data_IF_148171997697
#
_entry.id   IF_148171997697
#
_cell.length_a   1.000
_cell.length_b   1.000
_cell.length_c   1.000
_cell.angle_alpha   90.00
_cell.angle_beta   90.00
_cell.angle_gamma   90.00
#
_symmetry.space_group_name_H-M   'P 1'
#
loop_
_entity.id
_entity.type
_entity.pdbx_description
1 polymer ?
#
# COMPACT_ATOMS: atom_id res chain seq x y z
N UNK A 1 64.60 0.88 26.78
CA UNK A 1 63.31 1.16 27.22
C UNK A 1 62.73 1.49 26.26
N UNK A 2 62.08 0.55 25.08
CA UNK A 2 61.20 1.74 24.26
C UNK A 2 59.80 2.21 24.58
N UNK A 3 59.77 3.08 24.42
CA UNK A 3 58.72 4.11 25.34
C UNK A 3 57.18 3.70 25.12
N UNK A 4 56.97 3.45 25.95
CA UNK A 4 54.81 3.34 26.33
C UNK A 4 54.00 4.58 25.73
N UNK A 5 54.58 6.06 24.95
CA UNK A 5 54.10 6.60 24.16
C UNK A 5 53.97 6.28 22.88
N UNK A 6 54.83 5.29 22.26
CA UNK A 6 54.54 4.72 20.57
C UNK A 6 53.43 3.72 20.84
N UNK A 7 52.70 3.26 21.73
CA UNK A 7 52.03 2.38 21.61
C UNK A 7 50.36 3.11 21.54
N UNK A 8 50.54 4.47 22.62
CA UNK A 8 49.68 5.21 22.62
C UNK A 8 49.14 5.92 21.18
N UNK A 9 50.22 6.30 20.58
CA UNK A 9 50.45 6.70 19.19
C UNK A 9 49.43 5.64 18.18
N UNK A 10 50.15 4.46 18.10
CA UNK A 10 49.37 3.37 17.35
C UNK A 10 47.99 3.30 17.67
N UNK A 11 47.34 3.20 18.67
CA UNK A 11 46.44 2.58 18.97
C UNK A 11 45.51 3.87 18.42
N UNK A 12 46.12 5.78 18.47
CA UNK A 12 44.58 6.21 18.59
C UNK A 12 44.60 6.53 16.70
N UNK A 13 45.80 6.08 15.82
CA UNK A 13 45.73 5.90 14.56
C UNK A 13 44.79 5.01 14.10
N UNK A 14 44.84 3.62 14.71
CA UNK A 14 44.42 2.45 14.37
C UNK A 14 42.49 2.71 14.64
N UNK A 15 42.58 3.66 15.62
CA UNK A 15 41.13 3.86 15.75
C UNK A 15 40.60 5.01 14.54
N UNK A 16 41.55 6.20 14.79
CA UNK A 16 41.05 6.58 13.77
C UNK A 16 40.75 5.97 12.01
N UNK A 17 41.77 5.69 12.04
CA UNK A 17 41.48 4.62 10.67
C UNK A 17 40.05 3.64 10.26
N UNK A 18 39.88 2.89 11.68
CA UNK A 18 38.58 2.68 11.65
C UNK A 18 37.49 3.29 11.40
N UNK A 19 37.69 4.58 12.52
CA UNK A 19 36.42 5.57 11.95
C UNK A 19 35.74 6.26 11.13
N UNK A 20 37.46 6.46 10.34
CA UNK A 20 37.06 6.91 8.71
C UNK A 20 37.03 5.83 7.59
N UNK A 21 37.67 4.28 7.68
CA UNK A 21 36.78 3.43 7.23
C UNK A 21 35.30 2.98 6.76
N UNK A 22 35.14 3.26 8.52
CA UNK A 22 33.60 2.82 8.77
C UNK A 22 32.86 4.08 8.22
N UNK A 23 33.44 5.37 7.72
CA UNK A 23 32.69 6.53 7.15
C UNK A 23 32.83 6.50 5.33
N UNK A 24 33.76 5.58 5.23
CA UNK A 24 34.30 5.49 4.13
C UNK A 24 33.16 4.17 3.57
N UNK A 25 33.31 3.10 4.41
CA UNK A 25 32.43 1.94 4.05
C UNK A 25 30.96 1.96 3.94
N UNK A 26 30.29 3.04 4.41
CA UNK A 26 28.65 3.00 4.52
C UNK A 26 27.97 2.65 5.49
N UNK A 27 28.79 2.63 7.09
CA UNK A 27 27.82 1.90 7.76
C UNK A 27 27.38 2.94 8.72
N UNK A 28 27.46 4.58 8.10
CA UNK A 28 26.46 5.59 8.10
C UNK A 28 25.63 5.71 6.79
N UNK A 29 25.45 4.51 5.92
CA UNK A 29 24.51 5.06 5.30
C UNK A 29 23.21 5.96 5.22
N UNK A 30 23.72 7.33 5.00
CA UNK A 30 22.52 8.25 5.34
C UNK A 30 20.90 7.26 5.23
N UNK A 31 19.49 7.62 5.61
CA UNK A 31 18.54 7.25 5.42
C UNK A 31 18.76 7.25 3.74
N UNK A 32 18.18 6.25 2.99
CA UNK A 32 17.51 6.36 1.90
C UNK A 32 16.83 7.99 1.78
N UNK A 33 16.75 8.71 0.27
CA UNK A 33 16.43 9.97 0.28
C UNK A 33 14.80 9.60 0.28
N UNK A 34 13.70 10.85 1.16
CA UNK A 34 12.51 10.63 1.09
C UNK A 34 12.61 10.25 -0.22
N UNK A 35 12.37 8.80 -1.01
CA UNK A 35 11.90 8.50 -2.34
C UNK A 35 11.28 9.27 -2.98
N UNK A 36 10.81 10.12 -3.95
CA UNK A 36 9.76 10.78 -4.44
C UNK A 36 8.72 9.92 -5.06
N UNK A 37 7.66 10.50 -5.17
CA UNK A 37 6.44 9.42 -6.07
C UNK A 37 6.99 9.15 -6.89
N UNK A 38 6.94 7.68 -6.87
CA UNK A 38 7.09 6.59 -8.18
C UNK A 38 6.13 7.22 -9.76
N UNK A 39 6.53 7.22 -10.86
CA UNK A 39 5.36 7.45 -11.84
C UNK A 39 4.12 6.40 -11.63
N UNK A 40 3.15 6.65 -11.86
CA UNK A 40 2.58 7.88 -12.56
C UNK A 40 2.41 9.33 -11.71
N UNK A 41 2.64 9.08 -9.98
CA UNK A 41 2.26 10.02 -8.97
C UNK A 41 2.95 11.49 -9.15
N UNK A 42 1.92 12.36 -9.39
CA UNK A 42 2.20 13.78 -8.71
C UNK A 42 2.84 13.73 -7.29
N UNK A 43 1.45 13.26 -6.50
CA UNK A 43 1.97 13.39 -4.85
C UNK A 43 1.19 12.44 -4.40
N UNK A 44 2.50 11.80 -3.35
CA UNK A 44 2.05 10.32 -2.71
C UNK A 44 2.68 11.00 -1.23
N UNK A 45 2.56 10.02 -0.59
CA UNK A 45 3.15 9.63 1.24
C UNK A 45 3.10 8.01 0.94
N UNK A 46 4.42 7.87 1.47
CA UNK A 46 5.02 6.32 1.23
C UNK A 46 4.53 5.62 2.88
N UNK A 47 4.34 4.56 2.57
CA UNK A 47 3.79 3.57 3.59
C UNK A 47 4.55 2.21 3.64
N UNK A 48 4.17 2.09 4.95
CA UNK A 48 4.24 0.07 5.42
C UNK A 48 3.05 -0.39 5.09
N UNK A 49 2.94 -1.65 4.90
CA UNK A 49 1.84 -2.34 5.00
C UNK A 49 2.04 -3.53 6.23
N UNK A 50 1.05 -3.21 7.57
CA UNK A 50 1.45 -3.81 8.38
C UNK A 50 0.57 -4.66 8.25
N UNK A 51 -0.52 -5.02 8.20
CA UNK A 51 -1.53 -5.80 8.02
C UNK A 51 -2.63 -5.78 7.33
N UNK A 52 -2.78 -6.54 6.57
CA UNK A 52 -4.40 -6.35 6.03
C UNK A 52 -5.64 -6.65 6.94
N UNK A 53 -6.33 -6.25 6.84
CA UNK A 53 -7.77 -6.49 7.57
C UNK A 53 -8.64 -7.21 7.00
N UNK A 54 -9.31 -6.66 5.56
CA UNK A 54 -9.71 -6.97 4.79
C UNK A 54 -9.94 -6.74 3.47
N UNK A 55 -10.33 -7.06 2.19
CA UNK A 55 -10.11 -7.14 0.77
C UNK A 55 -9.96 -5.74 0.81
N UNK A 56 -10.66 -4.57 1.37
CA UNK A 56 -10.34 -3.24 0.85
C UNK A 56 -10.04 -2.31 2.26
N UNK A 57 -10.14 -2.76 3.02
CA UNK A 57 -8.85 -2.58 4.73
C UNK A 57 -7.87 -2.70 4.83
N UNK A 58 -6.46 -1.79 5.05
CA UNK A 58 -5.36 -2.10 5.49
C UNK A 58 -5.29 -1.34 7.05
N UNK A 59 -3.95 -2.10 7.60
CA UNK A 59 -3.42 -1.02 8.37
C UNK A 59 -1.63 -0.80 7.66
N UNK A 60 -1.81 0.21 7.83
CA UNK A 60 -0.28 1.10 7.36
C UNK A 60 0.01 1.45 8.31
N UNK A 61 1.76 1.40 8.19
CA UNK A 61 2.56 2.66 9.00
C UNK A 61 3.20 3.47 8.11
N UNK A 62 2.71 5.04 8.55
CA UNK A 62 2.98 6.79 7.98
C UNK A 62 3.63 7.46 8.92
N UNK A 63 4.77 7.51 8.40
CA UNK A 63 5.64 8.59 9.53
C UNK A 63 5.55 8.10 10.85
N UNK A 64 5.72 6.80 11.23
CA UNK A 64 6.17 6.08 12.41
C UNK A 64 4.93 5.88 13.53
N UNK A 65 3.70 5.96 12.26
CA UNK A 65 2.16 5.93 12.84
C UNK A 65 1.62 4.81 12.09
N UNK A 66 0.91 3.53 13.26
CA UNK A 66 0.05 2.87 12.26
C UNK A 66 -1.69 3.82 12.01
N UNK A 67 -1.90 3.41 11.33
CA UNK A 67 -2.86 3.93 10.26
C UNK A 67 -3.75 3.01 9.35
N UNK A 68 -5.27 3.49 9.98
CA UNK A 68 -6.10 1.89 9.26
C UNK A 68 -6.33 3.17 7.99
N UNK A 69 -6.93 1.98 6.81
CA UNK A 69 -6.51 2.90 5.30
C UNK A 69 -8.06 2.18 4.51
N UNK A 70 -9.45 2.72 4.30
CA UNK A 70 -10.18 2.47 3.72
C UNK A 70 -9.71 2.59 2.03
N UNK A 71 -9.96 1.51 1.05
CA UNK A 71 -9.46 1.77 -0.28
C UNK A 71 -10.78 2.92 -0.66
N UNK A 72 -10.23 3.87 -1.46
CA UNK A 72 -11.57 4.68 -1.60
C UNK A 72 -12.06 3.58 -3.32
N UNK A 73 -13.42 4.21 -3.47
CA UNK A 73 -14.18 3.71 -4.66
C UNK A 73 -14.58 2.56 -4.63
N UNK A 74 -13.85 1.86 -4.02
CA UNK A 74 -14.35 0.64 -3.96
C UNK A 74 -15.01 -0.52 -3.01
N UNK A 75 -15.96 -2.04 -3.45
CA UNK A 75 -16.42 -2.71 -1.91
C UNK A 75 -16.17 -4.25 -2.37
N UNK A 76 -15.32 -4.69 -1.19
CA UNK A 76 -15.09 -5.80 -1.46
C UNK A 76 -15.77 -6.86 -0.48
N UNK A 77 -16.23 -8.38 -0.96
CA UNK A 77 -17.23 -8.61 -0.27
C UNK A 77 -16.96 -8.86 1.03
N UNK A 78 -18.07 -9.13 2.11
CA UNK A 78 -17.03 -8.83 3.51
C UNK A 78 -17.00 -10.22 4.24
N UNK A 79 -15.92 -9.97 4.96
CA UNK A 79 -15.84 -11.68 5.91
C UNK A 79 -15.41 -11.37 6.98
N UNK A 80 -15.46 -10.11 7.59
CA UNK A 80 -15.10 -9.84 9.34
C UNK A 80 -16.08 -9.24 9.73
N UNK A 81 -17.43 -8.85 9.47
CA UNK A 81 -18.86 -8.00 10.12
C UNK A 81 -19.41 -9.30 11.07
N UNK A 82 -19.13 -8.69 12.20
CA UNK A 82 -19.47 -9.21 13.60
C UNK A 82 -20.81 -9.96 13.32
N UNK A 83 -21.77 -9.31 12.40
CA UNK A 83 -23.27 -9.74 12.35
C UNK A 83 -23.77 -10.01 11.10
N UNK A 84 -22.61 -10.50 10.48
CA UNK A 84 -23.31 -10.74 8.51
C UNK A 84 -22.44 -11.89 8.50
N UNK A 85 -22.75 -13.07 7.71
CA UNK A 85 -22.15 -14.01 7.40
C UNK A 85 -21.22 -13.87 6.56
N UNK A 86 -20.02 -14.23 6.07
CA UNK A 86 -19.03 -14.34 4.94
C UNK A 86 -19.90 -14.11 3.81
N UNK A 87 -19.05 -13.12 3.19
CA UNK A 87 -19.60 -13.17 1.58
C UNK A 87 -19.41 -13.71 0.52
N UNK A 88 -20.12 -13.97 -0.57
CA UNK A 88 -19.67 -14.99 -1.67
C UNK A 88 -18.41 -14.42 -1.80
N UNK A 89 -17.27 -15.02 -2.45
CA UNK A 89 -16.08 -14.57 -2.95
C UNK A 89 -14.93 -13.18 -1.82
N UNK A 90 -15.79 -13.38 -0.50
CA UNK A 90 -14.98 -12.52 0.45
C UNK A 90 -13.50 -12.81 0.72
N UNK A 91 -13.25 -14.60 1.03
CA UNK A 91 -12.01 -15.24 1.30
C UNK A 91 -10.97 -14.91 0.09
N UNK A 92 -11.75 -15.13 -0.74
CA UNK A 92 -10.72 -15.00 -2.01
C UNK A 92 -10.07 -13.78 -2.33
N UNK A 93 -11.21 -12.21 -2.41
CA UNK A 93 -10.62 -10.81 -2.00
C UNK A 93 -9.52 -10.90 -0.89
N UNK A 94 -10.06 -10.70 0.26
CA UNK A 94 -9.04 -10.54 1.32
C UNK A 94 -8.06 -11.55 1.34
N UNK A 95 -7.88 -12.90 0.77
CA UNK A 95 -6.39 -13.80 0.83
C UNK A 95 -5.93 -13.01 -0.49
N UNK A 96 -6.26 -12.42 -1.75
CA UNK A 96 -5.74 -11.89 -2.67
C UNK A 96 -5.24 -10.87 -1.94
N UNK A 97 -5.87 -9.62 -1.53
CA UNK A 97 -5.17 -8.39 -0.81
C UNK A 97 -3.83 -8.81 -0.51
N UNK A 98 -4.03 -9.81 0.57
CA UNK A 98 -2.77 -10.59 1.76
C UNK A 98 -2.21 -10.65 0.94
N UNK A 99 -2.24 -11.45 -0.16
CA UNK A 99 -1.06 -11.90 -1.23
C UNK A 99 0.16 -10.65 -1.56
N UNK A 100 -0.74 -9.40 -1.99
CA UNK A 100 -0.55 -8.67 -2.81
C UNK A 100 0.39 -7.16 -1.51
N UNK A 101 -0.30 -7.29 -0.31
CA UNK A 101 -0.09 -5.86 0.07
C UNK A 101 1.04 -6.34 1.38
N UNK A 102 0.70 -7.51 2.62
CA UNK A 102 0.92 -7.99 3.21
C UNK A 102 2.54 -7.58 3.63
N UNK A 103 3.01 -6.98 4.68
CA UNK A 103 4.34 -6.28 4.18
C UNK A 103 5.35 -5.54 3.45
N UNK A 104 4.61 -5.25 2.77
CA UNK A 104 4.70 -4.19 1.02
C UNK A 104 4.86 -3.18 1.93
N UNK A 105 5.82 -2.50 1.21
CA UNK A 105 6.31 -1.20 0.59
C UNK A 105 4.68 -0.39 -0.30
N UNK A 106 4.31 0.52 -0.14
CA UNK A 106 3.47 0.94 -0.88
C UNK A 106 3.39 2.80 -0.37
N UNK A 107 2.56 3.51 -1.63
CA UNK A 107 2.12 4.34 -1.61
C UNK A 107 0.52 5.12 -1.59
N UNK A 108 0.82 5.54 -0.57
CA UNK A 108 -0.46 6.25 -0.73
C UNK A 108 -0.86 7.76 -1.39
N UNK A 109 -2.20 7.70 -2.66
CA UNK A 109 -2.74 9.18 -2.61
C UNK A 109 -3.88 9.33 -2.16
N UNK A 110 -4.17 10.52 -2.46
CA UNK A 110 -5.78 10.93 -1.62
C UNK A 110 -6.60 11.23 -2.94
N UNK A 111 -7.49 11.54 -2.41
CA UNK A 111 -8.96 11.49 -3.58
C UNK A 111 -8.82 13.22 -3.65
N UNK A 112 -9.25 13.92 -4.80
CA UNK A 112 -8.91 15.31 -4.67
C UNK A 112 -10.47 15.73 -4.41
N UNK A 113 -11.49 14.81 -4.43
CA UNK A 113 -13.11 15.54 -3.98
C UNK A 113 -13.47 15.07 -2.76
N UNK A 114 -12.84 14.50 -2.56
CA UNK A 114 -13.26 13.48 -0.87
C UNK A 114 -12.95 14.13 0.41
N UNK A 115 -13.54 13.46 1.54
CA UNK A 115 -12.53 13.40 3.05
C UNK A 115 -11.69 12.97 3.25
N UNK A 116 -10.71 13.23 3.79
CA UNK A 116 -9.81 12.34 4.14
C UNK A 116 -9.75 10.93 4.90
N UNK A 117 -10.56 11.32 6.29
CA UNK A 117 -10.88 10.20 6.55
C UNK A 117 -12.62 10.05 6.37
N UNK A 118 -13.03 8.81 7.16
CA UNK A 118 -14.41 8.38 7.37
C UNK A 118 -14.50 8.29 8.94
N UNK A 119 -16.17 8.44 8.48
CA UNK A 119 -16.52 8.23 10.25
C UNK A 119 -16.37 7.67 11.15
N UNK A 120 -15.30 6.58 11.07
CA UNK A 120 -14.67 5.90 11.50
C UNK A 120 -13.30 6.15 11.93
N UNK A 121 -12.69 7.05 11.51
CA UNK A 121 -11.24 7.70 11.55
C UNK A 121 -10.41 6.82 10.60
N UNK A 122 -11.23 6.31 9.04
CA UNK A 122 -9.98 5.51 8.84
C UNK A 122 -9.25 6.71 7.70
N UNK A 123 -8.47 6.09 7.43
CA UNK A 123 -7.81 7.34 6.00
C UNK A 123 -8.48 6.76 4.75
N UNK A 124 -8.98 7.35 3.90
CA UNK A 124 -9.66 7.48 2.77
C UNK A 124 -8.76 7.31 1.46
N UNK A 125 -7.85 6.39 1.02
CA UNK A 125 -7.22 6.64 -0.09
C UNK A 125 -6.47 5.67 -0.81
N UNK A 126 -6.19 6.22 -2.11
CA UNK A 126 -5.64 4.92 -3.03
C UNK A 126 -4.40 4.46 -2.52
N UNK A 127 -4.01 3.60 -2.99
CA UNK A 127 -2.65 2.43 -2.72
C UNK A 127 -1.99 1.84 -4.29
N UNK A 128 -0.70 2.49 -4.00
CA UNK A 128 -0.01 1.76 -5.23
C UNK A 128 1.13 1.18 -5.22
N UNK A 129 1.04 0.09 -5.82
CA UNK A 129 2.54 -0.41 -5.26
C UNK A 129 3.12 -1.11 -6.85
N UNK A 130 4.18 -1.71 -6.96
CA UNK A 130 4.88 -2.21 -7.68
C UNK A 130 4.25 -3.56 -7.51
N UNK A 131 3.40 -4.12 -8.76
CA UNK A 131 3.35 -5.79 -8.88
C UNK A 131 3.85 -6.18 -9.96
N UNK A 132 4.80 -5.93 -11.10
CA UNK A 132 5.40 -6.92 -11.90
C UNK A 132 6.96 -6.39 -11.66
N UNK A 133 7.62 -5.38 -11.21
CA UNK A 133 8.97 -5.35 -10.76
C UNK A 133 9.49 -4.07 -11.67
N UNK A 134 8.49 -3.42 -12.52
CA UNK A 134 8.63 -2.36 -13.15
C UNK A 134 8.58 -1.12 -12.88
N UNK A 135 9.20 0.04 -13.29
CA UNK A 135 9.44 1.52 -12.34
C UNK A 135 8.21 1.90 -12.32
N UNK A 136 6.96 1.68 -12.56
CA UNK A 136 6.00 2.14 -12.93
C UNK A 136 5.50 1.70 -11.62
N UNK A 137 4.35 2.28 -10.77
CA UNK A 137 3.35 1.73 -9.83
C UNK A 137 2.11 1.41 -10.27
N UNK A 138 1.49 0.79 -9.82
CA UNK A 138 -0.72 0.09 -10.23
C UNK A 138 -1.36 0.88 -9.30
N UNK A 139 -2.19 1.16 -9.99
CA UNK A 139 -3.48 1.52 -8.65
C UNK A 139 -4.23 0.39 -8.33
N UNK A 140 -3.70 -0.46 -6.68
CA UNK A 140 -4.12 -1.67 -6.35
C UNK A 140 -5.57 -1.49 -6.10
N UNK A 141 -6.51 0.01 -6.22
CA UNK A 141 -8.03 -0.52 -5.75
C UNK A 141 -8.43 -0.77 -7.60
N UNK A 142 -8.10 -0.05 -8.41
CA UNK A 142 -8.44 -0.36 -9.66
C UNK A 142 -8.16 -1.65 -9.86
N UNK A 143 -7.33 -2.16 -9.39
CA UNK A 143 -6.69 -3.99 -10.04
C UNK A 143 -7.53 -4.94 -9.35
N UNK A 144 -7.98 -4.35 -7.93
CA UNK A 144 -8.87 -5.08 -7.10
C UNK A 144 -9.95 -5.39 -8.35
N UNK A 145 -10.81 -3.92 -8.66
CA UNK A 145 -11.94 -4.13 -9.95
C UNK A 145 -12.07 -4.94 -11.00
N UNK A 146 -10.88 -4.55 -11.59
CA UNK A 146 -10.58 -5.25 -13.49
C UNK A 146 -10.73 -6.53 -13.36
N UNK A 147 -9.75 -6.87 -11.84
CA UNK A 147 -10.01 -8.50 -11.28
C UNK A 147 -11.30 -9.25 -11.04
N UNK A 148 -11.99 -8.24 -10.96
CA UNK A 148 -13.43 -9.16 -10.02
C UNK A 148 -13.26 -9.33 -8.33
N UNK A 149 -12.28 -8.84 -8.21
CA UNK A 149 -12.43 -9.08 -6.64
C UNK A 149 -13.14 -7.87 -5.39
N UNK A 150 -13.32 -6.60 -6.38
CA UNK A 150 -14.23 -6.02 -5.52
C UNK A 150 -15.43 -5.14 -6.65
N UNK A 151 -16.21 -4.44 -6.33
CA UNK A 151 -17.40 -3.79 -6.98
C UNK A 151 -17.05 -2.04 -6.79
N UNK A 152 -17.28 -1.37 -7.54
CA UNK A 152 -17.25 0.13 -7.79
C UNK A 152 -17.97 0.47 -6.54
N UNK A 153 -17.55 1.49 -5.73
CA UNK A 153 -18.68 1.48 -4.94
C UNK A 153 -19.23 3.38 -4.99
N UNK A 154 -20.11 3.78 -5.67
CA UNK A 154 -20.53 5.27 -6.59
C UNK A 154 -21.44 5.96 -5.50
N UNK A 155 -21.76 5.83 -4.56
CA UNK A 155 -21.95 7.20 -3.55
C UNK A 155 -21.67 7.86 -3.00
N UNK A 156 -20.05 8.32 -3.71
CA UNK A 156 -19.32 9.39 -3.64
C UNK A 156 -19.02 9.97 -4.63
N UNK A 157 -18.42 10.94 -4.79
CA UNK A 157 -17.78 11.23 -6.39
C UNK A 157 -16.22 11.14 -5.41
N UNK A 158 -15.33 11.07 -6.51
CA UNK A 158 -14.41 10.61 -6.42
C UNK A 158 -13.29 10.24 -7.60
N UNK A 159 -11.83 10.59 -7.63
CA UNK A 159 -11.13 10.61 -9.17
C UNK A 159 -11.49 9.89 -10.25
N UNK A 160 -11.60 8.62 -9.77
CA UNK A 160 -11.35 7.27 -10.98
C UNK A 160 -12.36 6.71 -10.72
N UNK A 161 -13.92 7.41 -10.95
CA UNK A 161 -14.95 6.76 -10.72
C UNK A 161 -15.48 6.32 -12.23
N UNK A 162 -15.05 7.10 -13.32
CA UNK A 162 -15.52 6.56 -14.58
C UNK A 162 -14.47 5.50 -15.37
N UNK A 163 -13.14 5.79 -14.59
CA UNK A 163 -12.29 4.76 -15.25
C UNK A 163 -12.67 3.04 -14.20
N UNK A 164 -13.02 2.92 -13.03
CA UNK A 164 -13.71 1.85 -11.80
C UNK A 164 -14.38 1.62 -12.69
N UNK A 165 -15.75 2.40 -13.33
CA UNK A 165 -16.59 1.85 -13.65
C UNK A 165 -16.85 0.84 -15.47
N UNK A 166 -15.45 1.35 -16.00
CA UNK A 166 -15.42 0.53 -17.18
C UNK A 166 -14.74 -0.44 -17.00
N UNK A 167 -13.50 -0.47 -16.12
CA UNK A 167 -13.32 -1.81 -15.28
C UNK A 167 -14.29 -2.92 -14.92
N UNK A 168 -14.91 -2.42 -14.14
CA UNK A 168 -15.94 -3.36 -13.62
C UNK A 168 -17.00 -3.80 -14.68
N UNK A 169 -17.46 -3.12 -15.75
CA UNK A 169 -17.93 -3.63 -17.02
C UNK A 169 -17.45 -4.10 -17.58
N UNK A 170 -16.20 -4.37 -17.85
CA UNK A 170 -15.22 -5.19 -18.48
C UNK A 170 -15.25 -6.37 -17.72
N UNK A 171 -14.93 -6.48 -16.06
CA UNK A 171 -14.61 -7.38 -15.28
C UNK A 171 -15.68 -8.24 -15.53
N UNK A 172 -17.05 -7.62 -15.64
CA UNK A 172 -18.50 -8.51 -15.36
C UNK A 172 -18.43 -9.39 -16.94
N UNK A 173 -18.16 -8.55 -18.17
CA UNK A 173 -18.47 -9.13 -18.97
C UNK A 173 -17.53 -10.31 -19.49
N UNK A 174 -16.24 -10.80 -18.87
CA UNK A 174 -15.60 -11.37 -18.66
C UNK A 174 -15.82 -12.32 -18.03
N UNK A 175 -16.69 -12.57 -17.05
CA UNK A 175 -16.89 -13.04 -15.94
C UNK A 175 -15.45 -13.32 -14.97
N UNK A 176 -14.97 -12.42 -14.56
CA UNK A 176 -14.02 -12.14 -13.96
C UNK A 176 -14.34 -12.40 -11.90
N UNK A 177 -13.62 -13.14 -10.98
CA UNK A 177 -13.86 -12.83 -10.10
C UNK A 177 -15.03 -13.57 -9.18
N UNK A 178 -15.60 -12.42 -8.44
CA UNK A 178 -16.96 -12.24 -8.24
C UNK A 178 -18.44 -12.43 -9.33
N UNK A 179 -17.75 -12.09 -10.08
CA UNK A 179 -18.90 -11.97 -11.15
C UNK A 179 -18.70 -12.85 -12.17
N UNK A 180 -18.36 -13.98 -12.03
CA UNK A 180 -18.18 -14.99 -12.75
C UNK A 180 -18.85 -16.35 -11.56
N UNK A 181 -18.95 -16.29 -10.34
CA UNK A 181 -19.42 -17.23 -9.39
C UNK A 181 -20.34 -16.46 -8.72
N UNK A 182 -20.40 -15.30 -8.34
CA UNK A 182 -21.47 -14.75 -7.27
C UNK A 182 -22.89 -14.27 -8.16
N UNK A 183 -23.94 -14.18 -7.38
CA UNK A 183 -25.14 -12.95 -7.81
C UNK A 183 -24.86 -11.96 -7.16
N UNK A 184 -23.88 -11.11 -7.63
CA UNK A 184 -23.51 -9.78 -7.66
C UNK A 184 -24.16 -8.72 -8.69
N UNK A 185 -24.58 -7.73 -8.51
CA UNK A 185 -24.97 -6.73 -9.36
C UNK A 185 -24.32 -5.69 -9.07
N UNK A 186 -23.51 -4.75 -9.83
CA UNK A 186 -23.56 -3.53 -10.13
C UNK A 186 -23.74 -2.72 -8.45
N UNK A 187 -23.97 -1.31 -8.20
CA UNK A 187 -23.89 -0.44 -7.72
C UNK A 187 -24.66 0.25 -8.04
N UNK A 188 -26.48 0.71 -7.92
CA UNK A 188 -26.99 1.81 -8.70
C UNK A 188 -26.79 3.50 -8.19
N UNK A 189 -26.15 4.06 -8.08
CA UNK A 189 -26.06 5.47 -7.86
C UNK A 189 -27.84 5.92 -7.80
#
# INVERSE_FOLDING_TARGET
MPGWKNWLLLGLVVLVGVLLAGLYLGWFSPAPPAEGCPPPLSACVPAQVLRVVDGDTVVVEVAGRAERVRLVGIDTPETKHPRKPVQCYGPEASAFAKRALDHHRVWLSFDSQGDRRDKYDRLLAYIWLDLDGDPEVELFNEWLVSQGYARVYPFFPFDYLERFRQDEKEARAARRGLWGVCDYRPYKR
#
